data_IF_909011017993
#
_entry.id   IF_909011017993
#
_cell.length_a   1.000
_cell.length_b   1.000
_cell.length_c   1.000
_cell.angle_alpha   90.00
_cell.angle_beta   90.00
_cell.angle_gamma   90.00
#
_symmetry.space_group_name_H-M   'P 1'
#
loop_
_entity.id
_entity.type
_entity.pdbx_description
1 polymer ?
#
# COMPACT_ATOMS: atom_id res chain seq x y z
N UNK A 1 -46.76 8.05 -2.55
CA UNK A 1 -45.21 6.70 -3.63
C UNK A 1 -44.49 8.06 -3.42
N UNK A 2 -43.76 7.05 -2.25
CA UNK A 2 -42.42 7.40 -1.82
C UNK A 2 -41.10 6.70 -3.04
N UNK A 3 -40.22 7.35 -3.47
CA UNK A 3 -39.29 6.86 -4.06
C UNK A 3 -38.60 7.04 -2.95
N UNK A 4 -37.44 6.00 -3.04
CA UNK A 4 -36.83 5.75 -1.44
C UNK A 4 -35.70 6.94 -2.11
N UNK A 5 -35.21 7.53 -0.59
CA UNK A 5 -34.44 8.24 -0.57
C UNK A 5 -32.53 7.74 -1.27
N UNK A 6 -33.27 6.45 -1.22
CA UNK A 6 -31.81 5.61 -1.97
C UNK A 6 -31.67 5.53 -3.24
N UNK A 7 -32.66 5.67 -3.75
CA UNK A 7 -33.03 5.45 -5.37
C UNK A 7 -32.32 6.76 -5.72
N UNK A 8 -32.79 8.21 -5.25
CA UNK A 8 -32.33 9.17 -5.49
C UNK A 8 -30.59 9.62 -5.67
N UNK A 9 -30.36 8.91 -4.15
CA UNK A 9 -29.03 9.15 -4.28
C UNK A 9 -28.07 8.02 -5.09
N UNK A 10 -28.36 7.46 -5.56
CA UNK A 10 -27.94 6.40 -6.68
C UNK A 10 -28.27 7.12 -7.99
N UNK A 11 -29.28 7.57 -8.12
CA UNK A 11 -29.21 8.47 -9.34
C UNK A 11 -28.25 9.72 -9.63
N UNK A 12 -28.22 10.75 -8.26
CA UNK A 12 -27.46 11.53 -8.10
C UNK A 12 -25.93 11.38 -8.56
N UNK A 13 -25.54 9.78 -7.69
CA UNK A 13 -24.22 9.71 -8.14
C UNK A 13 -23.56 9.15 -9.64
N UNK A 14 -25.06 8.35 -10.17
CA UNK A 14 -24.88 8.18 -11.81
C UNK A 14 -24.96 9.73 -12.48
N UNK A 15 -26.06 10.26 -11.73
CA UNK A 15 -25.37 11.82 -12.68
C UNK A 15 -24.33 12.67 -12.49
N UNK A 16 -23.86 12.46 -11.52
CA UNK A 16 -22.15 13.14 -11.20
C UNK A 16 -21.34 12.76 -12.09
N UNK A 17 -21.58 10.95 -12.26
CA UNK A 17 -20.78 10.16 -13.26
C UNK A 17 -20.52 10.34 -14.56
N UNK A 18 -22.33 10.37 -14.90
CA UNK A 18 -22.69 11.24 -16.27
C UNK A 18 -22.01 12.52 -16.59
N UNK A 19 -22.23 13.30 -15.83
CA UNK A 19 -21.43 14.82 -16.02
C UNK A 19 -19.99 14.94 -16.28
N UNK A 20 -19.34 13.94 -15.68
CA UNK A 20 -17.85 14.23 -16.13
C UNK A 20 -17.66 13.63 -17.35
N UNK A 21 -18.52 12.29 -17.71
CA UNK A 21 -18.28 11.53 -18.85
C UNK A 21 -18.66 12.42 -20.12
N UNK A 22 -19.66 13.34 -19.82
CA UNK A 22 -20.07 14.28 -21.00
C UNK A 22 -19.19 15.38 -20.91
N UNK A 23 -18.41 15.91 -20.07
CA UNK A 23 -17.34 16.70 -20.55
C UNK A 23 -16.37 16.60 -21.72
N UNK A 24 -15.93 15.17 -21.75
CA UNK A 24 -15.24 14.38 -22.45
C UNK A 24 -15.52 14.12 -23.77
N UNK A 25 -16.87 14.24 -23.87
CA UNK A 25 -17.15 14.00 -25.35
C UNK A 25 -17.48 15.38 -26.51
N UNK A 26 -16.60 16.52 -25.34
CA UNK A 26 -17.28 17.57 -26.25
C UNK A 26 -16.00 18.55 -27.14
N UNK A 27 -14.76 17.35 -26.59
CA UNK A 27 -13.60 17.42 -27.53
C UNK A 27 -13.61 16.75 -28.36
N UNK A 28 -13.89 16.20 -29.13
CA UNK A 28 -13.62 15.72 -30.65
C UNK A 28 -12.35 15.78 -31.29
N UNK A 29 -11.50 14.85 -31.37
CA UNK A 29 -10.23 14.14 -31.83
C UNK A 29 -10.76 12.77 -32.63
N UNK A 30 -10.64 12.67 -33.77
CA UNK A 30 -10.95 11.62 -34.49
C UNK A 30 -9.14 11.36 -35.07
N UNK A 31 -8.19 10.29 -34.04
CA UNK A 31 -7.46 9.00 -34.74
C UNK A 31 -7.75 8.16 -34.98
N UNK A 32 -7.94 8.06 -36.07
CA UNK A 32 -8.09 6.26 -37.01
C UNK A 32 -6.72 5.54 -36.87
N UNK A 33 -6.71 4.50 -35.42
CA UNK A 33 -5.79 3.97 -35.49
C UNK A 33 -5.91 2.52 -36.07
N UNK A 34 -5.21 2.37 -37.12
CA UNK A 34 -5.36 1.23 -37.53
C UNK A 34 -4.18 -0.19 -36.16
N UNK A 35 -4.71 -0.67 -36.04
CA UNK A 35 -3.80 -1.82 -34.95
C UNK A 35 -3.46 -2.52 -35.61
N UNK A 36 -2.20 -2.65 -35.53
CA UNK A 36 -1.40 -3.90 -36.12
C UNK A 36 -1.54 -5.01 -34.43
N UNK A 37 -2.54 -6.49 -34.74
CA UNK A 37 -2.49 -7.11 -33.20
C UNK A 37 -1.23 -6.71 -32.86
N UNK A 38 -0.98 -6.34 -31.23
CA UNK A 38 -0.29 -6.46 -30.51
C UNK A 38 -0.34 -8.47 -29.98
N UNK A 39 0.59 -9.39 -29.92
CA UNK A 39 0.82 -9.95 -28.66
C UNK A 39 0.08 -9.89 -27.34
N UNK A 40 -1.22 -10.49 -27.69
CA UNK A 40 -1.96 -10.09 -26.44
C UNK A 40 -1.14 -11.04 -25.07
N UNK A 41 -1.56 -10.34 -23.94
CA UNK A 41 -0.97 -11.05 -22.53
C UNK A 41 -2.02 -11.46 -22.33
N UNK A 42 -1.77 -12.86 -21.72
CA UNK A 42 -3.00 -13.72 -21.59
C UNK A 42 -3.28 -13.88 -20.11
N UNK A 43 -1.67 -13.78 -18.92
CA UNK A 43 -1.90 -14.00 -17.75
C UNK A 43 0.02 -12.63 -16.92
N UNK A 44 0.04 -12.48 -16.02
CA UNK A 44 0.96 -12.51 -15.33
C UNK A 44 1.49 -13.70 -14.54
N UNK A 45 2.29 -13.30 -13.93
CA UNK A 45 3.33 -14.20 -12.83
C UNK A 45 4.40 -14.00 -12.09
N UNK A 46 4.73 -14.64 -11.30
CA UNK A 46 5.89 -14.45 -10.31
C UNK A 46 6.83 -15.34 -10.37
N UNK A 47 8.07 -15.69 -9.64
CA UNK A 47 9.05 -16.66 -9.39
C UNK A 47 8.36 -16.92 -7.80
N UNK A 48 8.22 -18.43 -7.50
CA UNK A 48 7.55 -18.58 -5.97
C UNK A 48 9.00 -18.19 -5.38
N UNK A 49 8.56 -17.43 -4.30
CA UNK A 49 9.36 -16.28 -3.26
C UNK A 49 10.60 -17.58 -2.73
N UNK A 50 10.53 -18.80 -2.79
CA UNK A 50 11.49 -19.51 -1.65
C UNK A 50 12.20 -20.11 -3.18
N UNK A 51 12.46 -19.98 -4.37
CA UNK A 51 13.26 -20.33 -5.45
C UNK A 51 14.11 -19.22 -5.74
N UNK A 52 15.36 -19.59 -6.12
CA UNK A 52 16.38 -18.98 -6.81
C UNK A 52 17.06 -19.13 -7.96
N UNK A 53 17.69 -18.62 -8.71
CA UNK A 53 18.28 -18.77 -9.87
C UNK A 53 17.23 -19.88 -10.61
N UNK A 54 16.35 -19.35 -11.21
CA UNK A 54 15.36 -19.90 -12.02
C UNK A 54 16.01 -19.51 -13.53
N UNK A 55 16.10 -19.99 -14.37
CA UNK A 55 16.15 -19.86 -16.03
C UNK A 55 15.44 -19.27 -16.72
N UNK A 56 15.54 -18.12 -17.55
CA UNK A 56 14.80 -17.68 -18.71
C UNK A 56 15.16 -18.08 -19.19
N UNK A 57 14.62 -18.76 -20.47
CA UNK A 57 15.45 -19.36 -21.66
C UNK A 57 14.97 -18.81 -23.22
N UNK A 58 16.00 -18.81 -24.35
CA UNK A 58 15.23 -18.73 -25.48
C UNK A 58 14.55 -19.42 -26.24
N UNK A 59 13.76 -20.73 -25.57
CA UNK A 59 13.02 -21.78 -26.12
C UNK A 59 12.40 -22.75 -24.57
N UNK A 60 11.27 -23.56 -24.46
CA UNK A 60 11.00 -23.70 -23.97
C UNK A 60 12.20 -25.29 -23.06
N UNK A 61 12.80 -25.80 -22.45
CA UNK A 61 13.29 -27.12 -21.82
C UNK A 61 14.69 -27.23 -22.74
N UNK A 62 15.39 -26.25 -23.64
CA UNK A 62 16.60 -26.72 -24.18
C UNK A 62 16.96 -25.62 -25.01
N UNK A 63 16.14 -24.65 -24.66
CA UNK A 63 16.69 -22.68 -25.27
C UNK A 63 17.85 -22.76 -24.52
N UNK A 64 18.61 -21.96 -24.91
CA UNK A 64 19.92 -21.38 -24.52
C UNK A 64 19.28 -20.46 -23.36
N UNK A 65 20.13 -19.87 -21.89
CA UNK A 65 20.09 -19.27 -21.29
C UNK A 65 20.09 -17.22 -21.37
N UNK A 66 18.71 -17.06 -21.35
CA UNK A 66 18.78 -15.41 -21.32
C UNK A 66 19.75 -15.29 -20.30
N UNK A 67 18.86 -15.15 -19.12
CA UNK A 67 18.66 -14.76 -17.95
C UNK A 67 18.60 -15.48 -16.38
N UNK A 68 19.54 -15.34 -15.41
CA UNK A 68 18.80 -16.29 -14.00
C UNK A 68 17.98 -15.07 -13.32
N UNK A 69 16.59 -15.52 -12.52
CA UNK A 69 15.61 -14.73 -11.85
C UNK A 69 15.49 -15.50 -10.63
N UNK A 70 15.09 -14.76 -9.39
CA UNK A 70 14.60 -15.46 -8.10
C UNK A 70 13.43 -14.89 -7.85
N UNK A 71 13.25 -15.77 -6.49
CA UNK A 71 11.32 -15.43 -6.02
C UNK A 71 11.03 -14.16 -5.90
N UNK A 72 9.87 -13.79 -6.18
CA UNK A 72 9.53 -12.64 -6.60
C UNK A 72 9.15 -11.86 -8.05
N UNK A 73 10.15 -12.48 -8.92
CA UNK A 73 10.36 -11.78 -10.48
C UNK A 73 9.11 -11.76 -10.96
N UNK A 74 8.59 -10.85 -11.33
CA UNK A 74 7.24 -10.57 -11.88
C UNK A 74 7.43 -10.84 -13.69
N UNK A 75 6.58 -10.94 -14.49
CA UNK A 75 6.52 -10.83 -15.79
C UNK A 75 5.48 -11.34 -16.35
N UNK A 76 4.89 -11.11 -17.61
CA UNK A 76 3.95 -11.03 -18.30
C UNK A 76 3.94 -12.26 -18.99
N UNK A 77 2.61 -12.99 -19.19
CA UNK A 77 2.72 -14.66 -20.03
C UNK A 77 1.78 -14.22 -21.11
N UNK A 78 2.28 -14.67 -22.35
CA UNK A 78 1.88 -14.65 -23.79
C UNK A 78 1.23 -15.71 -24.14
N UNK A 79 2.06 -17.36 -23.67
CA UNK A 79 1.32 -17.85 -24.15
C UNK A 79 1.74 -19.38 -23.33
N UNK A 80 0.78 -20.55 -23.28
CA UNK A 80 1.20 -21.78 -22.11
C UNK A 80 1.52 -22.82 -23.30
N UNK A 81 3.26 -23.21 -23.25
CA UNK A 81 3.75 -24.32 -24.27
C UNK A 81 3.77 -25.43 -23.92
N UNK A 82 3.67 -26.36 -23.80
CA UNK A 82 3.10 -27.65 -23.04
C UNK A 82 3.92 -28.46 -23.88
N UNK A 83 5.07 -28.80 -23.00
CA UNK A 83 6.18 -29.55 -23.53
C UNK A 83 6.51 -30.65 -22.43
N UNK A 84 5.63 -31.10 -21.12
CA UNK A 84 5.50 -31.87 -20.29
C UNK A 84 4.06 -32.55 -20.32
N UNK A 85 3.83 -34.09 -19.59
CA UNK A 85 2.26 -34.10 -19.13
C UNK A 85 2.48 -33.57 -17.77
N UNK A 86 3.44 -32.98 -16.45
CA UNK A 86 3.39 -32.80 -15.15
C UNK A 86 3.37 -31.29 -15.36
N UNK A 87 3.82 -30.30 -16.38
CA UNK A 87 4.25 -29.13 -16.20
C UNK A 87 4.07 -28.44 -17.86
N UNK A 88 4.12 -27.14 -17.41
CA UNK A 88 4.26 -25.89 -18.76
C UNK A 88 5.52 -25.41 -19.07
N UNK A 89 6.03 -24.69 -19.84
CA UNK A 89 6.49 -23.08 -20.19
C UNK A 89 5.59 -22.55 -20.46
N UNK A 90 5.58 -20.79 -19.81
CA UNK A 90 5.48 -19.89 -20.43
C UNK A 90 6.27 -19.08 -21.42
N UNK A 91 5.95 -18.74 -22.61
CA UNK A 91 6.04 -17.52 -23.48
C UNK A 91 6.21 -16.16 -22.58
N UNK A 92 7.55 -15.68 -22.28
CA UNK A 92 6.67 -14.97 -21.37
C UNK A 92 7.27 -13.39 -21.73
N UNK A 93 7.38 -12.25 -21.52
CA UNK A 93 7.65 -10.94 -21.78
C UNK A 93 8.05 -10.07 -20.17
N UNK A 94 9.39 -9.65 -20.55
CA UNK A 94 9.84 -8.95 -19.22
C UNK A 94 11.20 -8.03 -19.62
N UNK A 95 11.53 -7.21 -18.70
CA UNK A 95 12.00 -6.35 -18.50
C UNK A 95 13.54 -6.77 -18.38
N UNK A 96 14.79 -6.95 -19.06
CA UNK A 96 16.11 -7.32 -18.76
C UNK A 96 16.92 -6.09 -19.18
N UNK A 97 17.63 -5.49 -18.48
CA UNK A 97 18.54 -4.41 -18.55
C UNK A 97 18.36 -3.17 -19.09
N UNK A 98 16.68 -2.82 -18.79
CA UNK A 98 16.23 -1.87 -19.59
C UNK A 98 15.30 -1.66 -20.72
N UNK A 99 15.47 -3.41 -21.42
CA UNK A 99 14.73 -3.54 -22.54
C UNK A 99 14.05 -4.41 -22.48
N UNK A 100 12.49 -4.42 -22.94
CA UNK A 100 11.69 -5.41 -23.20
C UNK A 100 12.05 -6.66 -23.98
N UNK A 101 12.29 -7.55 -22.89
CA UNK A 101 12.93 -8.79 -23.61
C UNK A 101 11.59 -10.11 -23.60
N UNK A 102 12.06 -10.94 -24.74
CA UNK A 102 11.14 -12.32 -24.86
C UNK A 102 11.84 -13.24 -24.09
N UNK A 103 11.08 -14.17 -23.45
CA UNK A 103 11.95 -15.58 -23.51
C UNK A 103 10.25 -16.58 -23.19
N UNK A 104 11.12 -17.85 -22.31
CA UNK A 104 10.29 -18.58 -21.81
C UNK A 104 11.21 -19.00 -20.42
N UNK A 105 9.96 -19.37 -19.18
CA UNK A 105 10.09 -19.57 -17.81
C UNK A 105 9.22 -20.85 -17.35
N UNK A 106 9.68 -21.71 -17.10
CA UNK A 106 8.74 -22.66 -16.51
C UNK A 106 7.86 -22.64 -15.24
N UNK A 107 6.36 -23.54 -15.27
CA UNK A 107 5.74 -23.27 -14.97
C UNK A 107 5.95 -24.08 -13.24
N UNK A 108 6.72 -25.05 -13.46
CA UNK A 108 7.08 -25.35 -12.04
C UNK A 108 7.22 -24.76 -10.88
N UNK A 109 8.28 -23.20 -11.02
CA UNK A 109 8.45 -22.52 -10.08
C UNK A 109 7.90 -21.39 -9.77
N UNK A 110 7.02 -20.87 -10.64
CA UNK A 110 5.99 -20.12 -10.72
C UNK A 110 5.02 -19.91 -10.84
N UNK A 111 4.18 -18.46 -10.01
CA UNK A 111 2.99 -18.62 -9.81
C UNK A 111 1.71 -18.32 -11.01
N UNK A 112 1.39 -18.42 -11.90
CA UNK A 112 0.42 -17.93 -12.98
C UNK A 112 -0.54 -16.94 -12.35
N UNK A 113 -0.55 -16.07 -12.14
CA UNK A 113 -1.62 -14.74 -11.76
C UNK A 113 -2.65 -14.96 -13.23
N UNK A 114 -3.74 -15.55 -12.79
CA UNK A 114 -4.69 -15.82 -13.96
C UNK A 114 -4.81 -14.05 -14.43
N UNK A 115 -4.77 -13.71 -15.47
CA UNK A 115 -5.42 -12.12 -16.22
C UNK A 115 -6.93 -12.28 -15.74
N UNK A 116 -7.34 -11.78 -15.08
CA UNK A 116 -8.98 -12.00 -14.84
C UNK A 116 -9.09 -11.64 -16.59
N UNK A 117 -10.50 -12.27 -17.08
CA UNK A 117 -10.90 -12.02 -18.51
C UNK A 117 -11.62 -10.60 -18.23
N UNK A 118 -10.58 -9.28 -18.40
CA UNK A 118 -10.86 -8.32 -18.02
C UNK A 118 -11.09 -7.72 -19.64
N UNK A 119 -12.45 -8.24 -19.82
CA UNK A 119 -12.64 -7.32 -21.31
C UNK A 119 -12.32 -5.59 -20.73
N UNK A 120 -12.11 -4.86 -21.22
CA UNK A 120 -11.45 -3.40 -21.59
C UNK A 120 -12.96 -2.60 -20.67
N UNK A 121 -12.74 -2.20 -20.23
CA UNK A 121 -13.55 -0.86 -19.71
C UNK A 121 -12.81 0.00 -20.22
N UNK A 122 -14.26 0.76 -21.24
CA UNK A 122 -13.65 2.09 -21.91
C UNK A 122 -13.72 2.87 -20.84
N UNK A 123 -14.45 2.79 -20.15
CA UNK A 123 -14.24 3.92 -19.14
C UNK A 123 -13.28 4.19 -18.22
N UNK A 124 -12.68 2.84 -18.09
CA UNK A 124 -11.27 2.71 -16.84
C UNK A 124 -10.15 2.82 -17.62
N UNK A 125 -10.21 2.63 -19.10
CA UNK A 125 -8.64 3.26 -19.91
C UNK A 125 -8.90 4.60 -19.72
N UNK A 126 -9.96 5.46 -20.40
CA UNK A 126 -9.80 6.74 -20.61
C UNK A 126 -9.41 7.38 -19.25
N UNK A 127 -9.89 6.73 -18.30
CA UNK A 127 -9.77 7.29 -16.91
C UNK A 127 -8.37 6.77 -16.29
N UNK A 128 -7.79 5.69 -16.35
CA UNK A 128 -6.31 5.59 -16.57
C UNK A 128 -5.46 7.31 -17.60
N UNK A 129 -5.93 7.26 -18.77
CA UNK A 129 -5.53 7.87 -19.80
C UNK A 129 -5.47 9.29 -19.12
N UNK A 130 -6.36 9.72 -18.57
CA UNK A 130 -7.27 11.15 -17.91
C UNK A 130 -6.24 11.47 -16.74
N UNK A 131 -5.67 10.15 -16.13
CA UNK A 131 -4.83 10.46 -15.09
C UNK A 131 -3.08 10.40 -15.54
N UNK A 132 -3.23 9.96 -16.59
CA UNK A 132 -1.70 9.88 -17.35
C UNK A 132 -0.45 9.16 -16.60
N UNK A 133 -1.30 8.04 -16.26
CA UNK A 133 -0.84 6.42 -15.74
C UNK A 133 0.16 6.03 -17.08
N UNK A 134 1.51 5.31 -16.83
CA UNK A 134 2.48 4.87 -18.02
C UNK A 134 1.67 3.37 -18.07
N UNK A 135 2.09 3.35 -18.96
CA UNK A 135 1.53 1.77 -19.91
C UNK A 135 1.96 0.80 -18.63
N UNK A 136 3.06 0.97 -18.27
CA UNK A 136 4.09 -0.32 -17.59
C UNK A 136 3.10 -0.34 -15.95
N UNK A 137 2.20 0.70 -15.61
CA UNK A 137 1.48 0.61 -14.72
C UNK A 137 0.10 -0.08 -15.00
N UNK A 138 -0.62 -0.17 -15.88
CA UNK A 138 -1.76 -0.17 -16.32
C UNK A 138 -2.53 -1.56 -16.29
N UNK A 139 -1.49 -2.61 -16.25
CA UNK A 139 -1.67 -3.96 -16.82
C UNK A 139 -2.63 -4.17 -14.77
N UNK A 140 -1.34 -4.45 -13.95
CA UNK A 140 -1.68 -4.83 -12.45
C UNK A 140 -3.41 -3.34 -12.14
N UNK A 141 -3.52 -2.46 -12.70
CA UNK A 141 -4.78 -1.52 -12.29
C UNK A 141 -5.83 -2.28 -12.66
N UNK A 142 -5.83 -2.91 -14.16
CA UNK A 142 -7.30 -3.65 -14.89
C UNK A 142 -7.30 -4.47 -13.89
N UNK A 143 -6.26 -5.89 -13.28
CA UNK A 143 -6.55 -6.53 -12.66
C UNK A 143 -7.19 -6.60 -11.02
N UNK A 144 -6.79 -5.43 -11.03
CA UNK A 144 -7.36 -4.73 -9.78
C UNK A 144 -8.76 -4.13 -9.81
N UNK A 145 -9.07 -3.68 -10.38
CA UNK A 145 -10.14 -2.55 -10.63
C UNK A 145 -11.20 -3.71 -11.41
N UNK A 146 -10.55 -4.98 -12.21
CA UNK A 146 -11.18 -6.13 -12.38
C UNK A 146 -11.81 -7.20 -11.11
N UNK A 147 -11.06 -6.81 -10.12
CA UNK A 147 -10.97 -7.90 -8.92
C UNK A 147 -12.02 -7.10 -7.94
N UNK A 148 -11.84 -5.99 -8.19
CA UNK A 148 -12.62 -4.50 -7.41
C UNK A 148 -12.89 -3.22 -7.60
N UNK A 149 -14.13 -3.21 -8.52
CA UNK A 149 -14.51 -2.15 -9.17
C UNK A 149 -14.36 -1.05 -8.66
N UNK A 150 -15.12 -1.36 -7.43
CA UNK A 150 -15.25 0.32 -6.69
C UNK A 150 -13.92 1.06 -6.06
N UNK A 151 -12.40 0.59 -6.13
CA UNK A 151 -11.20 0.79 -5.78
C UNK A 151 -10.92 2.20 -7.25
N UNK A 152 -10.37 3.05 -6.50
CA UNK A 152 -10.48 4.72 -7.10
C UNK A 152 -8.64 4.29 -7.20
N UNK A 153 -8.00 4.55 -8.41
CA UNK A 153 -6.31 4.48 -8.55
C UNK A 153 -6.18 5.92 -8.72
N UNK A 154 -5.28 7.15 -8.15
CA UNK A 154 -4.88 8.31 -8.59
C UNK A 154 -3.59 8.08 -8.80
N UNK A 155 -3.58 8.63 -10.01
CA UNK A 155 -1.71 8.94 -10.23
C UNK A 155 -0.87 9.79 -9.51
N UNK A 156 -0.32 10.22 -8.80
CA UNK A 156 0.59 11.15 -7.96
C UNK A 156 1.57 11.72 -8.73
N UNK A 157 1.50 12.35 -9.91
CA UNK A 157 2.54 13.10 -10.26
C UNK A 157 3.27 13.96 -9.41
N UNK A 158 3.53 14.11 -8.71
CA UNK A 158 4.84 14.66 -7.60
C UNK A 158 5.88 15.76 -7.80
N UNK A 159 6.31 15.73 -9.14
CA UNK A 159 6.97 16.28 -9.76
C UNK A 159 8.59 15.46 -9.33
N UNK A 160 8.73 14.58 -8.91
CA UNK A 160 10.18 13.95 -8.14
C UNK A 160 10.64 12.91 -9.63
N UNK A 161 11.83 13.62 -9.75
CA UNK A 161 13.26 12.54 -10.75
C UNK A 161 13.50 11.42 -9.87
N UNK A 162 13.01 10.38 -10.60
CA UNK A 162 13.81 8.98 -10.36
C UNK A 162 14.92 8.92 -9.36
N UNK A 163 16.13 9.36 -10.38
CA UNK A 163 17.11 9.58 -9.47
C UNK A 163 17.91 10.23 -8.16
N UNK A 164 16.53 11.03 -8.16
CA UNK A 164 16.55 12.49 -7.22
C UNK A 164 16.23 11.49 -6.04
N UNK A 165 15.00 10.61 -6.18
CA UNK A 165 14.71 9.62 -4.98
C UNK A 165 15.12 8.84 -4.76
N UNK A 166 16.04 8.22 -5.64
CA UNK A 166 16.81 7.11 -5.29
C UNK A 166 17.96 7.58 -4.28
N UNK A 167 18.69 8.49 -4.83
CA UNK A 167 19.82 9.28 -4.43
C UNK A 167 19.61 9.46 -2.95
N UNK A 168 18.64 10.35 -2.37
CA UNK A 168 17.82 10.68 -1.48
C UNK A 168 17.49 9.45 -0.02
N UNK A 169 17.42 8.37 -0.74
CA UNK A 169 17.16 6.88 -0.10
C UNK A 169 18.49 6.44 0.36
N UNK A 170 19.24 6.79 -0.54
CA UNK A 170 20.84 5.69 -0.41
C UNK A 170 21.52 6.95 0.78
N UNK A 171 20.95 8.02 0.98
CA UNK A 171 22.45 8.29 2.29
C UNK A 171 22.07 7.45 3.53
N UNK A 172 23.38 7.75 4.13
CA UNK A 172 23.40 6.61 5.34
C UNK A 172 22.80 6.88 6.19
N UNK A 173 22.26 5.54 6.92
CA UNK A 173 21.16 5.58 7.96
C UNK A 173 19.98 5.76 7.68
N UNK A 174 19.28 6.38 6.27
CA UNK A 174 17.69 6.54 5.95
C UNK A 174 16.96 5.30 5.27
N UNK A 175 17.83 4.32 5.01
CA UNK A 175 16.89 3.34 4.63
C UNK A 175 17.97 1.89 5.14
N UNK A 176 17.53 1.34 5.66
CA UNK A 176 17.93 0.05 6.53
C UNK A 176 17.28 -0.91 6.39
N UNK A 177 18.30 -2.43 6.21
CA UNK A 177 17.35 -3.69 6.51
C UNK A 177 18.26 -4.26 7.72
N UNK A 178 17.47 -5.46 7.99
CA UNK A 178 18.47 -6.16 9.15
C UNK A 178 19.60 -6.74 8.73
N UNK A 179 20.56 -7.06 9.30
CA UNK A 179 21.93 -7.37 9.06
C UNK A 179 21.65 -9.01 8.69
N UNK A 180 21.03 -9.25 9.08
CA UNK A 180 20.10 -10.86 8.63
C UNK A 180 19.89 -11.39 7.70
N UNK A 181 19.51 -10.18 7.19
CA UNK A 181 19.27 -10.15 5.45
C UNK A 181 20.14 -10.90 4.30
N UNK A 182 19.69 -10.66 3.18
CA UNK A 182 20.50 -11.57 2.22
C UNK A 182 21.63 -10.32 1.69
N UNK A 183 22.99 -11.00 1.78
CA UNK A 183 23.78 -10.08 1.14
C UNK A 183 23.42 -8.92 -0.11
N UNK A 184 22.98 -9.43 -1.20
CA UNK A 184 22.31 -8.74 -1.94
C UNK A 184 21.40 -7.55 -1.58
N UNK A 185 21.08 -7.61 -0.17
CA UNK A 185 20.23 -6.68 -0.03
C UNK A 185 20.79 -5.39 0.98
N UNK A 186 21.98 -5.38 1.31
CA UNK A 186 22.52 -4.54 2.07
C UNK A 186 23.77 -3.92 1.04
N UNK A 187 23.85 -2.81 1.89
CA UNK A 187 25.29 -1.88 1.06
C UNK A 187 26.57 -2.37 1.34
N UNK A 188 27.47 -1.94 0.20
CA UNK A 188 29.09 -1.69 0.90
C UNK A 188 29.72 -0.79 0.39
N UNK A 189 28.50 0.16 0.03
CA UNK A 189 29.08 1.79 -0.05
C UNK A 189 30.04 2.09 0.66
N UNK A 190 30.81 3.19 1.13
CA UNK A 190 31.38 3.76 2.13
C UNK A 190 30.66 3.65 3.23
N UNK A 191 31.06 3.39 4.31
CA UNK A 191 29.99 3.62 5.94
C UNK A 191 29.47 2.25 6.41
N UNK A 192 28.81 1.62 5.38
CA UNK A 192 28.29 0.38 5.19
C UNK A 192 29.02 -0.70 5.36
N UNK A 193 30.28 -1.06 4.73
CA UNK A 193 30.94 -2.33 5.07
C UNK A 193 32.51 -1.92 5.18
N UNK A 194 32.94 -2.69 6.72
CA UNK A 194 34.22 -2.78 6.57
C UNK A 194 35.31 -4.12 5.92
N UNK A 195 35.78 -3.77 4.99
CA UNK A 195 36.77 -4.77 4.28
C UNK A 195 37.85 -5.55 4.67
N UNK A 196 38.34 -4.90 6.01
CA UNK A 196 39.17 -5.96 7.07
C UNK A 196 38.53 -6.54 7.80
N UNK A 197 37.17 -6.32 8.32
CA UNK A 197 36.58 -7.55 9.12
C UNK A 197 35.46 -8.50 8.42
N UNK A 198 35.24 -7.92 7.17
CA UNK A 198 33.86 -8.40 6.96
C UNK A 198 32.80 -7.97 7.36
N UNK A 199 32.39 -7.42 8.19
CA UNK A 199 31.08 -6.66 9.09
C UNK A 199 30.85 -5.93 7.82
N UNK A 200 29.13 -5.36 8.54
CA UNK A 200 28.55 -4.50 8.13
C UNK A 200 28.30 -3.67 9.32
N UNK A 201 28.33 -2.56 8.93
CA UNK A 201 28.31 -1.07 9.91
C UNK A 201 26.46 -1.02 10.46
N UNK A 202 26.12 -0.96 11.79
CA UNK A 202 25.40 -1.63 12.22
C UNK A 202 25.06 0.41 12.59
N UNK A 203 23.93 0.55 12.11
CA UNK A 203 23.60 1.95 11.94
C UNK A 203 22.32 2.26 12.96
N UNK A 204 21.49 1.00 13.52
CA UNK A 204 20.80 1.71 14.71
C UNK A 204 20.50 0.51 15.30
N UNK A 205 19.77 0.18 16.30
CA UNK A 205 20.22 -0.78 17.49
C UNK A 205 18.83 -1.97 16.89
N UNK A 206 19.76 -3.11 17.63
CA UNK A 206 18.91 -4.42 16.57
C UNK A 206 19.77 -4.94 15.72
N UNK A 207 20.88 -4.44 14.70
CA UNK A 207 21.09 -5.25 14.04
C UNK A 207 20.85 -4.67 12.30
N UNK A 208 20.48 -3.38 12.35
CA UNK A 208 19.62 -2.66 11.14
C UNK A 208 21.03 -2.07 10.71
N UNK A 209 21.26 -2.02 9.56
CA UNK A 209 22.88 -1.94 8.53
C UNK A 209 21.88 -1.13 7.36
N UNK A 210 22.67 -0.59 6.24
CA UNK A 210 22.17 0.17 5.44
C UNK A 210 21.74 -0.60 4.07
N UNK A 211 20.67 -0.46 3.45
CA UNK A 211 20.10 -1.32 2.33
C UNK A 211 21.02 -0.90 1.26
N UNK A 212 21.25 -1.62 0.58
CA UNK A 212 21.64 -1.82 -1.28
C UNK A 212 21.08 -1.02 -1.98
N UNK A 213 21.85 -0.45 -2.87
CA UNK A 213 20.68 0.62 -3.75
C UNK A 213 19.92 -0.05 -4.83
N UNK A 214 20.13 -1.21 -5.08
CA UNK A 214 18.95 -1.93 -5.40
C UNK A 214 17.82 -2.49 -4.92
N UNK A 215 18.12 -2.58 -3.68
CA UNK A 215 16.95 -2.66 -2.72
C UNK A 215 15.98 -1.42 -2.68
N UNK A 216 16.47 -0.27 -2.28
CA UNK A 216 16.10 1.39 -2.58
C UNK A 216 15.17 0.86 -3.71
N UNK A 217 15.66 0.77 -4.92
CA UNK A 217 15.11 1.12 -5.92
C UNK A 217 13.87 -0.15 -6.18
N UNK A 218 13.86 -1.26 -5.93
CA UNK A 218 12.59 -2.27 -5.54
C UNK A 218 11.63 -1.95 -4.77
N UNK A 219 12.22 -1.27 -3.92
CA UNK A 219 11.21 -0.53 -2.76
C UNK A 219 10.76 1.06 -2.92
N UNK A 220 11.13 1.54 -3.60
CA UNK A 220 10.63 2.74 -4.82
C UNK A 220 9.94 2.29 -5.75
N UNK A 221 9.72 1.69 -6.36
CA UNK A 221 9.14 1.54 -7.75
C UNK A 221 7.78 1.18 -7.63
N UNK A 222 6.48 1.54 -7.46
CA UNK A 222 5.32 1.51 -7.19
C UNK A 222 4.90 0.25 -7.89
N UNK A 223 5.14 0.11 -9.42
CA UNK A 223 4.77 -1.59 -10.07
C UNK A 223 4.95 -2.83 -9.30
N UNK A 224 5.64 -2.57 -8.48
CA UNK A 224 6.24 -3.73 -7.65
C UNK A 224 5.31 -4.01 -6.56
N UNK A 225 4.39 -3.50 -6.41
CA UNK A 225 3.33 -3.67 -5.19
C UNK A 225 1.67 -3.24 -6.18
N UNK A 226 1.84 -3.20 -7.24
CA UNK A 226 0.10 -2.94 -7.33
C UNK A 226 -0.28 -4.37 -7.64
N UNK A 227 -1.04 -4.98 -6.41
CA UNK A 227 -1.78 -6.42 -6.40
C UNK A 227 -2.65 -5.89 -5.11
N UNK A 228 -3.31 -7.13 -4.99
CA UNK A 228 -4.51 -6.88 -3.93
C UNK A 228 -3.96 -6.80 -2.46
N UNK A 229 -2.67 -6.96 -2.25
CA UNK A 229 -2.27 -6.91 -1.20
C UNK A 229 -1.21 -5.55 -0.64
N UNK A 230 -0.43 -5.60 -1.13
CA UNK A 230 0.88 -4.62 -1.19
C UNK A 230 0.04 -3.02 -1.84
N UNK A 231 -1.03 -3.07 -2.45
CA UNK A 231 -1.47 -1.54 -2.96
C UNK A 231 -1.88 -0.73 -1.57
N UNK A 232 -2.18 -1.65 -0.58
CA UNK A 232 -2.41 -0.92 0.82
C UNK A 232 -1.46 -0.23 1.18
N UNK A 233 -0.17 -0.14 0.61
CA UNK A 233 0.86 1.08 0.56
C UNK A 233 0.51 2.07 0.50
N UNK A 234 -0.24 2.42 -0.66
CA UNK A 234 -1.01 3.27 -1.15
C UNK A 234 -1.91 4.14 -0.91
N UNK A 235 -2.99 2.96 0.29
CA UNK A 235 -4.31 3.39 0.48
C UNK A 235 -4.09 5.38 1.16
N UNK A 236 -4.80 6.35 0.90
CA UNK A 236 -5.10 7.87 0.94
C UNK A 236 -5.61 7.62 2.41
N UNK A 237 -4.65 7.91 3.66
CA UNK A 237 -5.03 8.20 5.09
C UNK A 237 -5.66 9.30 5.28
N UNK A 238 -5.74 10.24 4.10
CA UNK A 238 -6.05 11.72 4.33
C UNK A 238 -7.87 11.65 4.23
N UNK A 239 -8.71 12.89 5.59
CA UNK A 239 -9.88 12.35 5.13
C UNK A 239 -10.17 13.15 3.64
N UNK A 240 -11.15 12.12 2.82
CA UNK A 240 -11.54 12.68 1.56
C UNK A 240 -12.96 12.20 1.84
N UNK A 241 -13.85 13.34 1.74
CA UNK A 241 -15.44 13.39 1.87
C UNK A 241 -15.90 12.95 0.80
N UNK A 242 -15.38 12.57 -0.87
CA UNK A 242 -15.48 12.26 -2.06
C UNK A 242 -15.59 10.58 -1.69
N UNK A 243 -14.94 10.29 -0.75
CA UNK A 243 -14.74 8.73 -0.90
C UNK A 243 -15.62 8.03 0.40
N UNK A 244 -14.98 8.78 1.66
CA UNK A 244 -15.31 8.76 2.84
C UNK A 244 -16.63 8.64 3.04
N UNK A 245 -17.40 7.62 3.50
CA UNK A 245 -18.98 7.70 4.02
C UNK A 245 -19.15 7.06 5.12
N UNK A 246 -20.56 7.03 5.61
CA UNK A 246 -20.59 6.63 7.03
C UNK A 246 -20.87 5.08 6.54
N UNK A 247 -21.55 4.70 6.05
CA UNK A 247 -21.85 3.24 5.58
C UNK A 247 -20.63 2.18 4.90
N UNK A 248 -19.31 3.57 4.16
CA UNK A 248 -18.00 2.44 4.49
C UNK A 248 -17.31 2.25 5.85
N UNK A 249 -17.22 3.05 6.25
CA UNK A 249 -17.27 2.72 7.94
C UNK A 249 -17.93 1.99 8.79
N UNK A 250 -19.41 1.74 8.22
CA UNK A 250 -20.52 0.51 9.13
C UNK A 250 -19.34 -0.43 8.26
N UNK A 251 -19.44 -0.57 7.55
CA UNK A 251 -18.36 -1.80 6.51
C UNK A 251 -17.42 -2.47 7.13
N UNK A 252 -16.82 -1.56 7.25
CA UNK A 252 -15.25 -1.32 8.18
C UNK A 252 -15.15 -2.04 9.56
N UNK A 253 -16.56 -2.04 10.62
CA UNK A 253 -17.21 -2.06 12.04
C UNK A 253 -17.55 -2.81 12.00
N UNK A 254 -18.29 -3.42 10.87
CA UNK A 254 -19.10 -4.32 11.29
C UNK A 254 -18.60 -5.84 11.74
N UNK A 255 -18.98 -6.45 12.90
CA UNK A 255 -18.82 -7.52 13.28
C UNK A 255 -17.45 -7.46 14.39
N UNK A 256 -17.16 -6.06 14.86
CA UNK A 256 -16.21 -5.62 15.46
C UNK A 256 -17.48 -5.04 17.15
N UNK A 257 -16.94 -5.24 18.15
CA UNK A 257 -17.43 -4.38 19.40
C UNK A 257 -17.94 -2.82 18.90
N UNK A 258 -17.59 -2.32 18.28
CA UNK A 258 -17.71 -0.85 17.20
C UNK A 258 -19.66 -1.23 16.81
N UNK A 259 -19.97 -2.28 16.22
CA UNK A 259 -21.18 -2.44 15.64
C UNK A 259 -22.10 -2.61 16.37
N UNK A 260 -23.06 -1.53 16.74
CA UNK A 260 -24.42 -1.72 17.06
C UNK A 260 -23.77 -0.84 18.90
N UNK A 261 -22.94 -0.60 19.32
CA UNK A 261 -22.09 -0.77 20.28
C UNK A 261 -23.38 0.46 21.71
N UNK A 262 -23.54 -0.18 22.79
CA UNK A 262 -24.04 0.37 23.65
C UNK A 262 -23.25 1.93 24.25
N UNK A 263 -22.07 1.96 24.03
CA UNK A 263 -20.98 3.09 24.85
C UNK A 263 -21.52 4.05 24.38
N UNK A 264 -21.28 4.93 26.20
CA UNK A 264 -22.01 6.17 25.61
C UNK A 264 -20.43 7.21 24.71
N UNK A 265 -21.22 8.08 23.52
CA UNK A 265 -19.97 8.47 22.66
C UNK A 265 -20.73 9.57 21.92
N UNK A 266 -21.69 10.29 23.52
CA UNK A 266 -22.11 11.39 22.98
C UNK A 266 -23.02 12.06 22.29
N UNK A 267 -24.23 11.14 22.16
CA UNK A 267 -24.94 11.12 20.84
C UNK A 267 -24.51 10.40 19.63
N UNK A 268 -23.42 10.13 19.77
CA UNK A 268 -23.22 9.39 18.39
C UNK A 268 -22.79 7.91 18.49
N UNK A 269 -23.18 7.24 17.54
CA UNK A 269 -22.64 5.63 17.09
C UNK A 269 -21.25 5.71 16.96
N UNK A 270 -20.66 4.71 16.80
CA UNK A 270 -19.20 4.71 16.16
C UNK A 270 -18.82 4.83 15.23
N UNK A 271 -19.45 5.04 13.69
CA UNK A 271 -19.81 4.79 12.30
C UNK A 271 -19.60 6.60 12.43
N UNK A 272 -20.22 7.05 12.76
CA UNK A 272 -20.94 8.36 12.81
C UNK A 272 -19.76 9.28 13.76
N UNK A 273 -19.54 8.61 14.63
CA UNK A 273 -17.97 9.43 15.41
C UNK A 273 -16.73 9.32 15.16
N UNK A 274 -16.73 8.52 13.77
CA UNK A 274 -15.96 8.21 13.64
C UNK A 274 -15.61 8.95 11.84
N UNK A 275 -16.65 8.95 11.62
CA UNK A 275 -16.54 10.12 10.52
C UNK A 275 -16.34 11.91 10.87
N UNK A 276 -16.74 12.07 11.90
CA UNK A 276 -16.41 13.07 12.58
C UNK A 276 -15.33 13.18 12.72
N UNK A 277 -14.84 12.51 13.52
CA UNK A 277 -13.29 12.29 13.91
C UNK A 277 -12.45 12.84 12.70
N UNK A 278 -12.32 11.63 11.78
CA UNK A 278 -11.53 12.22 10.82
C UNK A 278 -12.04 13.12 9.81
N UNK A 279 -13.40 14.17 9.96
CA UNK A 279 -13.60 15.14 9.29
C UNK A 279 -12.63 16.45 10.42
N UNK A 280 -12.77 16.06 11.46
CA UNK A 280 -11.71 16.81 12.60
C UNK A 280 -10.64 16.68 12.54
N UNK A 281 -10.07 15.93 12.38
CA UNK A 281 -8.39 15.20 12.82
C UNK A 281 -7.80 15.34 10.81
N UNK A 282 -8.93 15.85 9.61
CA UNK A 282 -8.47 15.10 8.67
C UNK A 282 -7.44 14.05 8.33
N UNK A 283 -8.17 12.61 9.09
CA UNK A 283 -7.58 11.49 9.18
C UNK A 283 -8.44 11.06 8.07
N UNK A 284 -8.86 9.90 7.31
CA UNK A 284 -9.47 8.87 6.76
C UNK A 284 -10.13 8.17 8.37
N UNK A 285 -11.51 7.79 8.11
CA UNK A 285 -12.18 7.42 8.86
C UNK A 285 -12.09 5.83 9.19
N UNK A 286 -11.76 5.42 8.05
CA UNK A 286 -11.81 4.16 7.50
C UNK A 286 -10.14 3.80 8.08
N UNK A 287 -9.17 4.39 8.44
CA UNK A 287 -7.89 4.18 8.69
C UNK A 287 -8.04 4.25 10.45
N UNK A 288 -9.03 5.52 10.80
CA UNK A 288 -9.31 5.50 12.28
C UNK A 288 -9.83 4.66 12.85
N UNK A 289 -10.63 3.82 12.08
CA UNK A 289 -11.22 2.25 12.33
C UNK A 289 -10.97 1.16 12.63
N UNK A 290 -9.91 1.01 11.17
CA UNK A 290 -8.96 -0.27 10.91
C UNK A 290 -8.39 0.18 12.39
N UNK A 291 -7.70 1.26 12.72
CA UNK A 291 -6.44 1.09 14.02
C UNK A 291 -7.13 0.78 15.26
N UNK A 292 -8.72 1.43 16.07
CA UNK A 292 -8.79 1.10 16.41
C UNK A 292 -8.88 -0.75 16.92
N UNK A 293 -9.69 -1.13 15.95
CA UNK A 293 -9.52 -2.02 15.40
C UNK A 293 -8.29 -3.22 16.06
N UNK A 294 -7.33 -3.02 15.17
CA UNK A 294 -5.66 -3.45 15.31
C UNK A 294 -5.20 -2.97 16.36
N UNK A 295 -5.47 -1.77 17.50
CA UNK A 295 -5.29 -1.54 18.83
C UNK A 295 -5.83 -2.18 19.68
N UNK A 296 -7.30 -2.59 19.94
CA UNK A 296 -8.30 -2.82 20.87
C UNK A 296 -8.79 -4.24 20.72
N UNK A 297 -8.28 -4.81 19.46
CA UNK A 297 -8.72 -6.35 19.18
C UNK A 297 -10.24 -5.79 18.63
N UNK A 298 -10.81 -6.57 17.66
CA UNK A 298 -12.43 -6.94 16.98
C UNK A 298 -13.16 -6.70 17.99
N UNK A 299 -12.97 -7.45 19.24
CA UNK A 299 -13.38 -7.54 20.45
C UNK A 299 -13.64 -6.48 21.19
N UNK A 300 -12.92 -5.75 21.14
CA UNK A 300 -12.68 -4.42 21.99
C UNK A 300 -11.87 -4.77 23.51
N UNK A 301 -11.82 -6.08 23.53
CA UNK A 301 -11.22 -6.22 25.00
C UNK A 301 -10.01 -5.50 25.73
N UNK A 302 -9.05 -5.11 24.89
CA UNK A 302 -8.17 -4.11 25.26
C UNK A 302 -8.66 -2.72 26.64
N UNK A 303 -7.73 -3.05 27.11
CA UNK A 303 -8.07 -2.47 28.76
C UNK A 303 -7.97 -0.93 28.46
N UNK A 304 -7.18 -0.53 27.88
CA UNK A 304 -6.94 0.33 27.35
C UNK A 304 -8.44 1.75 27.00
N UNK A 305 -9.45 1.02 26.44
CA UNK A 305 -10.78 1.63 25.92
C UNK A 305 -11.86 0.76 27.18
N UNK A 306 -11.45 0.10 28.63
CA UNK A 306 -12.64 -0.84 29.10
C UNK A 306 -13.39 0.49 30.26
N UNK A 307 -12.04 1.43 30.45
CA UNK A 307 -12.29 2.53 31.58
C UNK A 307 -12.70 1.94 33.33
N UNK A 308 -11.52 1.06 33.14
CA UNK A 308 -11.84 0.03 35.02
C UNK A 308 -10.62 -0.20 35.44
N UNK A 309 -9.36 0.31 34.73
CA UNK A 309 -7.96 -0.07 35.14
C UNK A 309 -7.70 0.73 36.54
N UNK A 310 -6.83 0.28 37.50
CA UNK A 310 -6.73 0.79 38.54
C UNK A 310 -6.21 1.95 38.40
N UNK A 311 -6.50 3.04 39.23
CA UNK A 311 -5.91 4.54 39.01
C UNK A 311 -6.04 4.93 37.61
N UNK A 312 -6.47 4.25 37.00
CA UNK A 312 -6.83 5.19 35.79
C UNK A 312 -8.27 4.94 34.91
N UNK A 313 -9.65 4.71 35.78
CA UNK A 313 -10.55 4.90 35.91
C UNK A 313 -11.48 5.97 35.25
N UNK A 314 -12.17 5.58 34.03
CA UNK A 314 -13.13 6.70 33.52
C UNK A 314 -12.20 7.41 32.34
N UNK A 315 -10.67 6.99 31.92
CA UNK A 315 -9.69 7.41 30.78
C UNK A 315 -9.68 6.14 29.81
N UNK A 316 -9.66 6.60 28.58
CA UNK A 316 -9.94 5.76 27.53
C UNK A 316 -8.40 6.21 26.63
N UNK A 317 -8.02 5.34 26.02
CA UNK A 317 -6.81 5.82 24.99
C UNK A 317 -7.19 4.44 23.30
N UNK A 318 -7.92 4.69 22.80
CA UNK A 318 -8.52 3.71 21.50
C UNK A 318 -7.11 3.86 20.59
N UNK A 319 -6.19 4.26 20.54
CA UNK A 319 -5.11 4.02 19.55
C UNK A 319 -3.86 3.81 19.88
N UNK A 320 -3.49 3.32 21.16
CA UNK A 320 -2.83 2.90 22.07
C UNK A 320 -1.63 4.45 22.14
N UNK A 321 -1.87 5.60 22.36
CA UNK A 321 -1.07 6.94 22.17
C UNK A 321 0.10 6.65 23.14
N UNK A 322 0.93 6.28 23.22
CA UNK A 322 2.29 6.16 23.97
C UNK A 322 2.15 4.85 25.21
N UNK A 323 1.40 4.39 24.44
CA UNK A 323 1.65 2.82 25.11
C UNK A 323 2.48 1.94 25.14
N UNK A 324 3.67 2.09 25.83
CA UNK A 324 4.65 1.33 26.06
C UNK A 324 5.29 1.23 27.19
N UNK A 325 5.85 -0.32 27.72
CA UNK A 325 6.31 -0.73 28.90
C UNK A 325 7.30 0.02 29.10
N UNK A 326 7.36 1.18 30.30
CA UNK A 326 8.71 1.80 30.93
C UNK A 326 8.29 2.38 32.18
N UNK A 327 9.49 2.58 32.90
CA UNK A 327 9.30 3.58 34.25
C UNK A 327 8.51 2.56 35.17
N UNK A 328 8.78 1.24 35.39
CA UNK A 328 7.70 0.17 35.71
C UNK A 328 6.35 0.13 35.49
N UNK A 329 5.97 0.96 35.15
CA UNK A 329 4.59 0.96 34.24
C UNK A 329 4.20 -0.07 33.09
N UNK A 330 3.25 -0.87 33.02
CA UNK A 330 3.10 -1.68 31.66
C UNK A 330 2.51 -0.55 30.65
N UNK A 331 2.36 -1.16 29.31
CA UNK A 331 2.12 -0.24 27.98
C UNK A 331 0.23 0.62 28.24
N UNK A 332 -0.34 0.27 29.13
CA UNK A 332 -1.80 -0.03 29.30
C UNK A 332 -1.82 1.20 29.97
N UNK A 333 -0.69 1.17 31.22
CA UNK A 333 -0.98 2.14 32.19
C UNK A 333 0.03 3.28 31.64
N UNK A 334 0.68 3.23 30.76
CA UNK A 334 1.57 4.54 30.11
C UNK A 334 0.97 5.15 29.38
N UNK A 335 -0.11 4.16 28.55
CA UNK A 335 -1.18 4.82 27.51
C UNK A 335 -1.96 6.22 28.16
N UNK A 336 -2.82 4.91 29.62
CA UNK A 336 -3.89 5.68 30.00
C UNK A 336 -3.31 7.01 31.14
N UNK A 337 -1.88 7.04 31.48
CA UNK A 337 -1.37 7.97 32.15
C UNK A 337 -0.88 9.34 31.10
N UNK A 338 -0.86 9.03 29.74
CA UNK A 338 -1.06 9.65 28.75
C UNK A 338 -2.11 10.46 28.49
N UNK A 339 -3.31 9.52 28.47
CA UNK A 339 -4.81 9.97 28.14
C UNK A 339 -5.23 10.90 29.25
N UNK A 340 -4.81 10.39 30.80
CA UNK A 340 -5.34 11.28 31.92
C UNK A 340 -4.87 12.82 31.94
N UNK A 341 -3.48 13.30 31.21
CA UNK A 341 -2.84 14.72 30.54
C UNK A 341 -3.64 15.67 30.53
N UNK A 342 -3.64 17.08 30.77
CA UNK A 342 -4.46 18.25 30.05
C UNK A 342 -3.59 18.52 28.67
N UNK A 343 -4.55 18.42 27.99
CA UNK A 343 -4.10 18.69 26.53
C UNK A 343 -5.30 19.61 25.60
N UNK A 344 -5.91 20.32 25.53
CA UNK A 344 -7.13 21.14 24.71
C UNK A 344 -7.08 21.04 23.58
N UNK A 345 -5.38 20.97 22.97
CA UNK A 345 -5.41 20.55 21.44
C UNK A 345 -5.57 19.49 20.69
N UNK A 346 -5.94 18.73 21.85
CA UNK A 346 -6.43 16.91 21.42
C UNK A 346 -7.13 16.56 22.33
N UNK A 347 -8.11 17.17 22.78
CA UNK A 347 -8.99 16.88 23.86
C UNK A 347 -9.17 16.20 25.12
N UNK A 348 -7.36 16.16 25.12
CA UNK A 348 -7.24 15.97 26.37
C UNK A 348 -7.53 16.83 28.03
N UNK A 349 -8.34 16.34 28.49
CA UNK A 349 -8.31 14.21 29.44
C UNK A 349 -8.99 13.94 28.36
N UNK A 350 -8.91 12.46 27.92
CA UNK A 350 -9.56 11.78 27.36
C UNK A 350 -10.68 10.82 28.55
N UNK A 351 -11.64 11.77 29.04
CA UNK A 351 -11.98 11.19 30.26
C UNK A 351 -13.58 10.76 29.65
N UNK A 352 -13.85 10.69 28.70
CA UNK A 352 -14.57 9.88 27.78
C UNK A 352 -14.60 9.47 26.67
N UNK A 353 -15.13 8.37 25.66
CA UNK A 353 -15.29 7.84 24.67
C UNK A 353 -14.86 8.79 23.19
N UNK A 354 -15.78 9.57 23.76
CA UNK A 354 -16.09 11.09 21.77
C UNK A 354 -14.83 11.54 22.34
N UNK A 355 -14.33 12.07 23.69
CA UNK A 355 -13.40 12.63 23.83
C UNK A 355 -11.66 11.72 23.24
N UNK A 356 -11.61 10.90 23.58
CA UNK A 356 -10.51 9.19 23.10
C UNK A 356 -10.45 9.02 21.82
N UNK A 357 -11.32 8.82 21.47
CA UNK A 357 -12.15 8.75 19.96
C UNK A 357 -11.14 9.90 19.00
N UNK A 358 -12.32 11.36 18.78
CA UNK A 358 -11.98 12.37 18.37
C UNK A 358 -10.23 13.08 18.87
N UNK A 359 -10.07 13.36 19.94
CA UNK A 359 -8.82 13.39 20.26
C UNK A 359 -7.28 13.05 19.84
N UNK A 360 -7.59 11.63 20.08
CA UNK A 360 -6.37 10.39 19.33
C UNK A 360 -6.78 10.84 17.85
N UNK A 361 -7.76 11.17 17.87
CA UNK A 361 -7.44 11.05 16.03
C UNK A 361 -6.90 12.42 15.24
N UNK A 362 -7.33 13.51 16.64
CA UNK A 362 -6.15 14.80 16.14
C UNK A 362 -5.01 14.50 16.49
N UNK A 363 -4.43 14.08 17.21
CA UNK A 363 -3.18 13.73 17.43
C UNK A 363 -2.78 12.99 16.12
N UNK A 364 -3.28 11.81 15.73
CA UNK A 364 -2.78 10.93 14.33
C UNK A 364 -2.58 11.93 13.38
N UNK A 365 -3.78 12.75 12.88
CA UNK A 365 -3.76 13.59 12.05
C UNK A 365 -2.53 15.13 11.99
N UNK A 366 -2.41 15.14 13.01
CA UNK A 366 -1.03 16.42 13.67
C UNK A 366 0.45 15.41 12.76
N UNK A 367 0.34 14.03 13.37
CA UNK A 367 1.62 13.90 13.47
C UNK A 367 1.61 13.50 11.94
N UNK A 368 0.62 12.41 11.36
CA UNK A 368 1.15 12.02 9.63
C UNK A 368 0.71 11.95 8.68
N UNK A 369 -0.55 13.17 8.84
CA UNK A 369 -1.08 13.50 7.33
C UNK A 369 -0.87 15.26 6.87
N UNK A 370 -0.45 15.92 7.59
CA UNK A 370 -0.34 17.57 7.54
C UNK A 370 0.49 18.10 7.02
N UNK A 371 1.86 16.87 6.88
CA UNK A 371 2.57 17.03 5.78
C UNK A 371 2.74 16.74 4.72
N UNK A 372 1.77 15.92 4.18
CA UNK A 372 2.31 15.37 2.39
C UNK A 372 2.47 13.87 2.82
N UNK A 373 2.63 13.46 4.07
CA UNK A 373 2.33 11.70 3.91
C UNK A 373 1.47 11.06 4.22
N UNK A 374 0.68 11.33 3.51
CA UNK A 374 -0.75 10.11 3.11
C UNK A 374 -1.05 9.04 3.39
N UNK A 375 0.27 8.42 2.72
CA UNK A 375 0.22 6.70 2.35
C UNK A 375 1.31 6.38 3.41
N UNK A 376 0.74 5.24 3.67
CA UNK A 376 2.12 4.36 4.24
C UNK A 376 3.78 4.64 3.78
N UNK A 377 3.40 4.40 1.68
CA UNK A 377 4.73 4.47 1.38
C UNK A 377 5.04 5.71 0.93
N UNK A 378 4.63 6.97 1.74
CA UNK A 378 4.90 8.33 1.98
C UNK A 378 5.50 8.93 3.36
N UNK A 379 4.74 7.83 4.12
CA UNK A 379 5.29 7.81 5.46
C UNK A 379 6.52 7.38 5.77
N UNK A 380 7.49 6.13 4.70
CA UNK A 380 8.52 5.76 4.64
C UNK A 380 9.40 6.76 4.02
N UNK A 381 9.00 6.96 2.76
CA UNK A 381 9.84 7.52 1.85
C UNK A 381 10.27 9.37 1.71
N UNK A 382 9.03 9.76 2.33
CA UNK A 382 9.01 11.25 2.45
C UNK A 382 9.28 11.90 1.20
N UNK A 383 8.55 11.78 -0.01
CA UNK A 383 8.82 12.35 -1.16
C UNK A 383 8.88 13.74 -1.24
N UNK A 384 8.47 14.02 -0.07
CA UNK A 384 8.48 15.92 -0.01
C UNK A 384 9.96 16.53 0.73
N UNK A 385 10.75 15.80 1.67
CA UNK A 385 11.55 16.57 2.30
C UNK A 385 12.84 15.35 2.54
N UNK A 386 12.44 14.16 2.76
CA UNK A 386 13.62 12.77 2.43
C UNK A 386 13.68 12.98 4.03
N UNK A 387 13.50 13.95 5.08
CA UNK A 387 14.03 13.94 6.55
C UNK A 387 13.31 13.22 7.22
N UNK A 388 11.72 13.57 7.47
CA UNK A 388 10.81 13.23 8.13
C UNK A 388 9.95 11.84 7.78
N UNK A 389 11.12 10.53 7.53
CA UNK A 389 10.85 9.35 7.92
C UNK A 389 9.98 8.86 9.01
N UNK A 390 8.79 8.27 8.71
CA UNK A 390 8.76 7.40 9.91
C UNK A 390 9.05 6.07 10.30
N UNK A 391 9.59 5.33 9.39
CA UNK A 391 10.18 4.23 9.41
C UNK A 391 11.99 4.05 8.61
N UNK A 392 12.78 3.85 9.54
CA UNK A 392 14.02 3.02 8.63
C UNK A 392 14.06 2.15 7.58
N UNK A 393 13.24 0.77 8.49
CA UNK A 393 13.08 0.12 7.61
C UNK A 393 12.86 0.24 5.69
N UNK A 394 13.47 -0.16 4.91
CA UNK A 394 12.90 -0.11 3.52
C UNK A 394 12.15 -0.86 2.67
N UNK A 395 11.59 -2.47 3.72
CA UNK A 395 10.89 -2.75 3.12
C UNK A 395 9.59 -2.73 4.60
N UNK A 396 9.41 -2.26 5.13
CA UNK A 396 8.27 -1.90 6.13
C UNK A 396 6.86 -1.52 5.59
N UNK A 397 6.76 -0.66 3.98
CA UNK A 397 5.48 -0.30 3.83
C UNK A 397 5.11 -1.67 3.08
N UNK A 398 5.68 -2.64 2.75
CA UNK A 398 4.95 -3.62 2.13
C UNK A 398 4.80 -4.74 3.38
N UNK A 399 5.48 -4.83 4.44
CA UNK A 399 5.04 -5.60 5.68
C UNK A 399 3.52 -4.83 6.37
N UNK A 400 3.37 -3.68 6.21
CA UNK A 400 2.24 -2.55 6.84
C UNK A 400 1.42 -2.83 5.93
N UNK A 401 1.05 -2.69 4.25
CA UNK A 401 0.57 -2.95 3.58
C UNK A 401 -0.77 -4.98 4.04
N UNK A 402 0.43 -5.23 4.30
CA UNK A 402 -0.09 -6.53 4.38
C UNK A 402 -1.00 -6.33 5.73
N UNK A 403 -0.71 -5.41 6.77
CA UNK A 403 -1.63 -6.01 8.17
C UNK A 403 -2.71 -5.03 7.49
N UNK A 404 -2.81 -3.70 6.89
CA UNK A 404 -3.72 -3.43 6.86
C UNK A 404 -4.72 -3.86 5.65
N UNK A 405 -3.94 -4.62 4.86
CA UNK A 405 -5.51 -5.58 4.11
C UNK A 405 -6.23 -6.25 4.96
N UNK A 406 -5.25 -6.94 5.98
CA UNK A 406 -5.90 -8.36 6.77
C UNK A 406 -6.86 -7.37 8.03
N UNK A 407 -6.95 -6.21 8.25
CA UNK A 407 -7.87 -5.15 9.29
C UNK A 407 -9.52 -5.30 7.90
N UNK A 408 -9.51 -5.48 7.01
CA UNK A 408 -10.22 -5.39 6.03
C UNK A 408 -10.86 -6.59 5.66
N UNK A 409 -12.36 -6.77 5.78
CA UNK A 409 -13.25 -8.14 5.61
C UNK A 409 -13.26 -8.79 3.98
N UNK A 410 -13.19 -9.52 3.12
CA UNK A 410 -13.63 -9.78 1.87
C UNK A 410 -14.88 -8.66 1.73
N UNK A 411 -15.99 -8.80 2.63
CA UNK A 411 -16.83 -7.99 2.35
C UNK A 411 -16.63 -6.09 2.05
N UNK A 412 -16.30 -5.93 2.93
CA UNK A 412 -15.25 -4.85 2.89
C UNK A 412 -14.60 -4.29 1.78
N UNK A 413 -13.88 -5.14 1.44
CA UNK A 413 -12.95 -4.95 0.20
C UNK A 413 -13.56 -4.76 -1.28
N UNK A 414 -14.80 -5.74 -1.14
CA UNK A 414 -15.92 -5.66 -2.23
C UNK A 414 -17.09 -4.50 -2.59
N UNK A 415 -17.09 -3.85 -1.04
CA UNK A 415 -18.52 -2.89 -1.28
C UNK A 415 -17.95 -1.28 -0.25
N UNK A 416 -16.84 -1.07 -0.69
CA UNK A 416 -16.22 0.16 0.11
C UNK A 416 -14.99 0.25 -0.99
N UNK A 417 -15.41 1.94 -1.18
CA UNK A 417 -14.89 2.62 -2.21
C UNK A 417 -13.37 2.80 -1.43
N UNK A 418 -11.95 2.75 -1.62
CA UNK A 418 -10.96 2.66 -1.49
C UNK A 418 -10.23 3.60 -2.45
N UNK A 419 -9.54 4.78 -2.21
CA UNK A 419 -8.55 5.56 -2.45
C UNK A 419 -7.35 5.32 -2.74
N UNK A 420 -6.56 5.09 -3.59
CA UNK A 420 -4.98 4.43 -3.74
C UNK A 420 -4.34 6.02 -4.25
N UNK A 421 -3.36 6.39 -3.94
CA UNK A 421 -2.31 7.74 -4.68
C UNK A 421 -1.34 7.32 -4.26
N UNK A 422 -1.31 6.36 -5.85
CA UNK A 422 0.18 5.51 -6.68
C UNK A 422 1.00 7.22 -7.13
N UNK A 423 2.48 6.78 -6.76
CA UNK A 423 2.97 7.71 -6.96
C UNK A 423 3.52 7.20 -8.48
N UNK A 424 4.11 8.50 -9.44
CA UNK A 424 4.68 8.33 -10.84
C UNK A 424 6.18 9.50 -10.67
N UNK A 425 6.89 9.13 -10.62
CA UNK A 425 7.93 9.57 -10.91
C UNK A 425 8.64 10.30 -12.17
N UNK A 426 9.01 10.92 -12.27
CA UNK A 426 9.12 11.39 -13.43
C UNK A 426 10.93 10.80 -13.98
N UNK A 427 11.37 10.22 -15.08
CA UNK A 427 12.71 9.30 -15.53
C UNK A 427 12.34 7.95 -14.93
N UNK A 428 11.53 7.59 -14.73
CA UNK A 428 11.23 5.79 -14.10
C UNK A 428 12.20 5.21 -14.75
N UNK A 429 12.86 3.90 -14.75
CA UNK A 429 13.10 3.15 -15.91
C UNK A 429 12.01 2.45 -16.39
N UNK A 430 12.35 2.27 -17.49
CA UNK A 430 11.27 1.55 -18.21
C UNK A 430 10.63 0.39 -18.14
N UNK A 431 11.85 -0.53 -17.30
CA UNK A 431 11.31 -1.58 -16.49
C UNK A 431 11.14 -1.59 -15.32
N UNK A 432 10.54 -2.35 -14.64
CA UNK A 432 10.25 -2.62 -12.93
C UNK A 432 11.49 -3.21 -12.13
N UNK A 433 12.07 -2.21 -11.09
CA UNK A 433 13.07 -2.66 -10.39
C UNK A 433 12.92 -3.91 -9.56
N UNK A 434 13.76 -4.88 -10.06
CA UNK A 434 13.25 -6.20 -9.41
C UNK A 434 14.15 -6.35 -8.09
N UNK A 435 13.89 -7.23 -6.83
CA UNK A 435 14.43 -7.43 -6.01
C UNK A 435 15.87 -7.80 -6.25
N UNK A 436 17.04 -7.59 -5.26
CA UNK A 436 18.19 -7.78 -5.48
C UNK A 436 18.27 -9.86 -5.12
N UNK A 437 19.22 -10.44 -5.89
CA UNK A 437 19.17 -11.58 -6.03
C UNK A 437 20.89 -11.94 -5.63
N UNK A 438 21.71 -11.19 -5.86
CA UNK A 438 22.77 -11.47 -5.89
C UNK A 438 23.63 -12.13 -7.22
N UNK A 439 23.04 -12.22 -8.10
CA UNK A 439 23.44 -12.28 -9.45
C UNK A 439 23.78 -11.03 -10.08
N UNK A 440 23.33 -10.07 -9.85
CA UNK A 440 23.38 -9.06 -10.82
C UNK A 440 25.00 -8.26 -9.66
N UNK A 441 25.80 -8.67 -10.94
CA UNK A 441 27.31 -8.32 -11.07
C UNK A 441 27.16 -6.30 -10.65
N UNK A 442 27.66 -6.11 -9.57
CA UNK A 442 28.58 -4.64 -9.04
C UNK A 442 29.52 -4.41 -9.93
N UNK A 443 29.08 -3.96 -11.40
CA UNK A 443 30.31 -3.77 -12.25
C UNK A 443 30.40 -2.25 -12.96
#
# INVERSE_FOLDING_TARGET
>A
MNVSYREIIKKAVAIVLMAVILVCMVTGFSYTFTAKADDTIIATGYVNYDVTSLRIRTAPVNGSVITKVDGGFKFDIYEEVNTSATYKWYSIGFYLNGEYTRGYITSEYTTREAKSDYTPDNNFEDYLEAQNFPASYRESLRQLHSAYPLWVFVADHNGRDWDTMVNAQNVLGRSLIYSSADASWKSTADGCYDWNTGEYTELDSGGWVQASEGLVKYALDPRNFLDDTYIFMFESLSYDSSVHNIDGVRNIISGTFMENSSHNLDGYDYASLLMYAGEVSKVSPYHLATRIIQEQGADGRGNQISGNVSGYEGYYNYYSQNAYASGGLSAVQNGLKYARQTDSSNMRPWNSRYRAVVGGAVNLGKWYINKGQDTIYYEKFDVKNFSHQYMTNVLAPRSEATRAKKAYSSYTLNNTTFKFNIPVYDNMPSSRCIIPDGNQSAN
#
